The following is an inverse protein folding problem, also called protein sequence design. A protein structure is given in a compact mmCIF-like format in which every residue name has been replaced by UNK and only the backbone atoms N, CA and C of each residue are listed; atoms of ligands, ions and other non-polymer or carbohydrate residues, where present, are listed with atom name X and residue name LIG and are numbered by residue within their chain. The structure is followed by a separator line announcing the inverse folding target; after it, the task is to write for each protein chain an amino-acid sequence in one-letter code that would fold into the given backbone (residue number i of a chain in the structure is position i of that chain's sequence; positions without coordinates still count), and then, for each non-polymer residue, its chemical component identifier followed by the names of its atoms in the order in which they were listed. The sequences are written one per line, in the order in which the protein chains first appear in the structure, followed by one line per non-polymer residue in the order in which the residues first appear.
data_IF_494108292750
#
_entry.id   IF_494108292750
#
_cell.length_a   1.000
_cell.length_b   1.000
_cell.length_c   1.000
_cell.angle_alpha   90.00
_cell.angle_beta   90.00
_cell.angle_gamma   90.00
#
_symmetry.space_group_name_H-M   'P 1'
#
loop_
_entity.id
_entity.type
_entity.pdbx_description
1 polymer ?
#
# COMPACT_ATOMS: atom_id res chain seq x y z
N UNK A 1 20.19 -21.76 16.58
CA UNK A 1 18.46 -21.58 16.45
C UNK A 1 17.84 -22.27 17.13
N UNK A 2 17.41 -21.59 18.54
CA UNK A 2 16.58 -21.85 19.43
C UNK A 2 15.41 -20.81 18.76
N UNK A 3 14.22 -21.32 19.26
CA UNK A 3 13.16 -20.36 19.12
C UNK A 3 12.86 -19.33 20.07
N UNK A 4 13.87 -18.53 20.60
CA UNK A 4 14.21 -17.35 21.41
C UNK A 4 14.84 -16.77 20.17
N UNK A 5 16.01 -17.06 19.58
CA UNK A 5 16.36 -16.93 18.54
C UNK A 5 15.69 -16.55 17.36
N UNK A 6 14.70 -17.17 17.08
CA UNK A 6 14.25 -16.76 15.94
C UNK A 6 13.22 -15.87 16.02
N UNK A 7 12.10 -15.53 17.40
CA UNK A 7 11.38 -15.08 17.48
C UNK A 7 11.90 -13.39 17.83
N UNK A 8 13.35 -13.26 18.54
CA UNK A 8 14.01 -12.33 17.92
C UNK A 8 14.62 -11.53 16.70
N UNK A 9 15.06 -12.58 15.77
CA UNK A 9 14.72 -11.91 14.85
C UNK A 9 13.14 -11.56 13.76
N UNK A 10 12.44 -12.39 13.98
CA UNK A 10 11.29 -11.74 13.28
C UNK A 10 10.46 -10.79 14.08
N UNK A 11 10.73 -10.25 15.51
CA UNK A 11 10.66 -8.95 15.62
C UNK A 11 11.40 -7.47 14.75
N UNK A 12 12.63 -8.20 14.61
CA UNK A 12 13.27 -7.16 13.84
C UNK A 12 12.99 -6.36 12.44
N UNK A 13 12.67 -7.86 11.48
CA UNK A 13 12.23 -7.93 10.78
C UNK A 13 11.56 -6.76 9.77
N UNK A 14 11.96 -5.45 9.20
CA UNK A 14 10.80 -4.24 8.51
C UNK A 14 10.55 -5.49 6.81
N UNK A 15 8.87 -4.56 6.38
CA UNK A 15 8.65 -5.16 5.54
C UNK A 15 9.98 -4.86 4.40
N UNK A 16 11.09 -3.89 3.95
CA UNK A 16 11.79 -3.32 3.29
C UNK A 16 12.93 -4.32 3.92
N UNK A 17 13.44 -4.78 4.57
CA UNK A 17 15.31 -5.65 4.61
C UNK A 17 15.18 -6.66 3.70
N UNK A 18 14.17 -6.91 2.85
CA UNK A 18 14.97 -8.44 1.84
C UNK A 18 14.66 -7.68 0.30
N UNK A 19 14.24 -6.67 0.19
CA UNK A 19 13.75 -5.84 -1.09
C UNK A 19 15.36 -5.68 -1.34
N UNK A 20 16.02 -6.46 -2.70
CA UNK A 20 17.28 -5.36 -3.30
C UNK A 20 16.74 -3.90 -4.34
N UNK A 21 17.19 -3.26 -3.23
CA UNK A 21 16.56 -2.12 -3.78
C UNK A 21 16.98 -1.55 -5.40
N UNK A 22 17.39 -2.41 -6.20
CA UNK A 22 18.20 -2.09 -7.41
C UNK A 22 17.30 -3.26 -8.64
N UNK A 23 17.09 -4.56 -8.20
CA UNK A 23 17.11 -5.60 -8.89
C UNK A 23 15.80 -4.95 -9.70
N UNK A 24 15.37 -5.36 -10.65
CA UNK A 24 14.22 -5.35 -11.99
C UNK A 24 12.95 -6.36 -11.51
N UNK A 25 11.44 -5.09 -10.32
CA UNK A 25 10.81 -5.67 -9.60
C UNK A 25 9.56 -5.18 -9.94
N UNK A 26 8.26 -5.93 -9.52
CA UNK A 26 7.26 -5.41 -9.87
C UNK A 26 6.98 -4.85 -8.42
N UNK A 27 6.11 -3.59 -7.59
CA UNK A 27 5.98 -3.51 -6.22
C UNK A 27 4.63 -3.60 -5.98
N UNK A 28 4.18 -4.45 -5.35
CA UNK A 28 3.31 -4.63 -4.61
C UNK A 28 2.56 -3.49 -3.63
N UNK A 29 2.04 -2.88 -3.42
CA UNK A 29 1.56 -1.21 -2.23
C UNK A 29 0.10 -1.62 -1.86
N UNK A 30 0.25 -0.72 -0.79
CA UNK A 30 -1.29 -0.20 -0.74
C UNK A 30 -1.10 1.00 -1.06
N UNK A 31 -2.48 1.22 -1.04
CA UNK A 31 -2.81 3.27 -1.54
C UNK A 31 -2.00 4.02 -0.73
N UNK A 32 -1.92 3.74 0.55
CA UNK A 32 -1.15 4.53 1.99
C UNK A 32 0.33 4.34 1.35
N UNK A 33 0.62 3.56 1.26
CA UNK A 33 2.58 3.09 0.77
C UNK A 33 2.64 3.70 0.03
N UNK A 34 2.04 3.76 -1.26
CA UNK A 34 2.09 4.41 -2.32
C UNK A 34 2.92 6.01 -2.23
N UNK A 35 1.88 6.70 -1.49
CA UNK A 35 2.18 8.34 -1.53
C UNK A 35 3.42 8.70 -1.35
N UNK A 36 3.42 9.93 -2.32
CA UNK A 36 5.38 10.27 -2.26
C UNK A 36 5.83 9.38 -3.45
N UNK A 37 5.29 8.31 -3.57
CA UNK A 37 6.06 7.65 -4.59
C UNK A 37 5.68 7.81 -6.25
N UNK A 38 6.25 7.11 -7.34
CA UNK A 38 5.75 7.78 -8.90
C UNK A 38 6.39 6.54 -9.72
N UNK A 39 5.53 6.24 -10.29
CA UNK A 39 6.03 5.02 -10.97
C UNK A 39 5.63 5.40 -12.75
N UNK A 40 5.98 4.97 -13.94
CA UNK A 40 5.69 4.82 -14.81
C UNK A 40 4.84 4.12 -15.55
N UNK A 41 4.28 2.96 -14.87
CA UNK A 41 2.87 2.40 -15.00
C UNK A 41 2.57 1.87 -13.57
N UNK A 42 1.18 2.19 -13.53
CA UNK A 42 0.60 1.83 -12.22
C UNK A 42 -1.09 0.96 -12.37
N UNK A 43 -0.84 0.04 -11.63
CA UNK A 43 -2.07 -0.90 -11.78
C UNK A 43 -2.84 -0.96 -9.88
N UNK A 44 -4.25 0.08 -10.41
CA UNK A 44 -4.92 -0.40 -9.24
C UNK A 44 -6.57 -1.04 -9.83
N UNK A 45 -6.20 -2.25 -8.23
CA UNK A 45 -6.94 -3.18 -8.39
C UNK A 45 -7.65 -2.90 -6.94
N UNK A 46 -9.07 -3.74 -7.01
CA UNK A 46 -10.41 -3.80 -5.93
C UNK A 46 -11.08 -1.85 -6.11
N UNK A 47 -11.24 -1.66 -6.82
CA UNK A 47 -11.85 -0.68 -7.27
C UNK A 47 -13.26 -1.87 -7.49
N UNK A 48 -13.92 -1.20 -6.13
CA UNK A 48 -15.15 -2.10 -6.19
C UNK A 48 -15.96 -0.97 -4.50
N UNK A 49 -17.24 -0.96 -4.45
CA UNK A 49 -17.68 -0.73 -3.20
C UNK A 49 -17.23 -1.59 -1.91
N UNK A 50 -17.21 -1.01 -0.88
CA UNK A 50 -17.13 -1.48 0.16
C UNK A 50 -15.38 -2.27 0.45
N UNK A 51 -14.53 -2.21 -0.96
CA UNK A 51 -13.17 -2.24 -0.69
C UNK A 51 -12.58 -0.53 -0.99
N UNK A 52 -13.01 0.19 -1.77
CA UNK A 52 -12.34 1.66 -1.95
C UNK A 52 -13.68 2.50 -2.97
N UNK A 53 -14.32 3.06 -1.90
CA UNK A 53 -14.34 2.99 -0.43
C UNK A 53 -14.23 1.79 0.51
N UNK A 54 -13.61 1.65 1.39
CA UNK A 54 -13.49 0.71 2.29
C UNK A 54 -15.14 0.80 3.20
N UNK A 55 -15.56 -0.54 3.52
CA UNK A 55 -16.84 -0.35 4.26
C UNK A 55 -17.15 0.36 5.38
N UNK A 56 -15.98 0.66 5.62
CA UNK A 56 -16.26 1.26 7.43
C UNK A 56 -16.49 2.93 7.08
N UNK A 57 -15.80 3.29 5.46
CA UNK A 57 -16.40 4.95 5.31
C UNK A 57 -17.21 4.79 4.84
N UNK A 58 -18.28 4.06 4.14
CA UNK A 58 -19.86 4.43 4.23
C UNK A 58 -20.38 4.91 4.90
N UNK A 59 -20.23 4.88 6.00
CA UNK A 59 -21.64 5.70 7.12
C UNK A 59 -21.53 6.81 7.38
N UNK A 60 -20.11 7.27 6.66
CA UNK A 60 -19.76 8.94 6.99
C UNK A 60 -19.30 9.22 5.75
N UNK A 61 -19.73 10.83 5.07
CA UNK A 61 -19.64 11.47 4.12
C UNK A 61 -18.24 11.52 3.89
N UNK A 62 -17.55 11.95 5.26
CA UNK A 62 -16.19 12.42 5.30
C UNK A 62 -15.30 11.91 5.78
N UNK A 63 -15.99 10.21 5.94
CA UNK A 63 -15.17 9.19 5.58
C UNK A 63 -14.69 8.84 4.25
N UNK A 64 -16.13 8.73 3.31
CA UNK A 64 -16.30 8.64 2.08
C UNK A 64 -15.01 9.43 1.06
N UNK A 65 -14.91 10.77 1.63
CA UNK A 65 -14.11 11.89 1.12
C UNK A 65 -12.86 11.73 1.37
N UNK A 66 -12.22 11.07 2.61
CA UNK A 66 -10.93 10.50 2.58
C UNK A 66 -10.40 9.17 1.84
N UNK A 67 -11.19 8.18 1.94
CA UNK A 67 -11.37 7.03 0.61
C UNK A 67 -11.47 7.92 -0.58
N UNK A 68 -11.97 9.00 -1.11
CA UNK A 68 -11.75 9.70 -2.37
C UNK A 68 -10.65 10.11 -2.45
N UNK A 69 -10.04 10.97 -1.29
CA UNK A 69 -8.62 11.59 -1.57
C UNK A 69 -7.40 10.66 -1.75
N UNK A 70 -7.69 9.58 -1.01
CA UNK A 70 -6.60 8.47 -0.94
C UNK A 70 -6.97 7.58 -2.90
N UNK A 71 -7.64 7.49 -3.46
CA UNK A 71 -8.01 6.62 -4.50
C UNK A 71 -7.08 7.94 -5.80
N UNK A 72 -7.78 9.46 -5.52
CA UNK A 72 -6.60 10.66 -6.09
C UNK A 72 -5.47 10.29 -5.98
N UNK A 73 -5.08 10.05 -4.45
CA UNK A 73 -3.55 9.64 -4.80
C UNK A 73 -3.14 9.05 -5.24
N UNK A 74 -3.55 7.61 -4.86
CA UNK A 74 -3.26 6.47 -6.04
C UNK A 74 -3.01 6.16 -7.37
N UNK A 75 -4.04 7.49 -8.06
CA UNK A 75 -4.05 7.34 -9.31
C UNK A 75 -2.93 8.69 -10.07
N UNK A 76 -3.38 9.52 -8.74
CA UNK A 76 -1.15 10.27 -9.96
C UNK A 76 0.28 9.98 -9.07
N UNK A 77 -0.12 8.47 -9.06
CA UNK A 77 1.22 7.74 -8.54
C UNK A 77 1.85 7.71 -10.51
N UNK A 78 0.96 7.31 -11.07
CA UNK A 78 1.26 7.36 -12.56
C UNK A 78 2.07 8.67 -13.04
N UNK A 79 3.06 8.34 -14.22
CA UNK A 79 3.40 9.29 -14.70
C UNK A 79 3.28 9.29 -16.52
N UNK A 80 2.65 8.52 -16.65
CA UNK A 80 2.70 7.78 -18.24
C UNK A 80 0.99 6.94 -18.48
#
# INVERSE_FOLDING_TARGET
GTLEEFLHELSLMSDTDGLEANAPQVKLLTCHSAKGLEFDHVYLVGLEEGFLPHATALDSDAAVEEERRLCYVAMTRARK
#
